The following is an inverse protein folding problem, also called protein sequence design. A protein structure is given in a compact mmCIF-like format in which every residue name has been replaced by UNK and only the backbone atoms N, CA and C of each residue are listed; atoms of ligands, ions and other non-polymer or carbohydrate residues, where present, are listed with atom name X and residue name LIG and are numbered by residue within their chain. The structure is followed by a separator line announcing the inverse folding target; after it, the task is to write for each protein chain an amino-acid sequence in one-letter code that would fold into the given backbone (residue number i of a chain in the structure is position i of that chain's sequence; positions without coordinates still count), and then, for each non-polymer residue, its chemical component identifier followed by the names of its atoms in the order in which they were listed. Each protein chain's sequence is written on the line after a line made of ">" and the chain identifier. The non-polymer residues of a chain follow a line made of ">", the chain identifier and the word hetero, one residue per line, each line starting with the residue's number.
data_IF_774756277635
#
_entry.id   IF_774756277635
#
_cell.length_a   1.000
_cell.length_b   1.000
_cell.length_c   1.000
_cell.angle_alpha   90.00
_cell.angle_beta   90.00
_cell.angle_gamma   90.00
#
_symmetry.space_group_name_H-M   'P 1'
#
loop_
_entity.id
_entity.type
_entity.pdbx_description
1 polymer ?
#
# COMPACT_ATOMS: atom_id res chain seq x y z
N UNK A 1 28.29 1.02 -72.88
CA UNK A 1 29.59 1.64 -71.85
C UNK A 1 29.57 1.18 -70.84
N UNK A 2 30.51 0.37 -70.37
CA UNK A 2 30.58 -0.66 -69.13
C UNK A 2 30.41 -0.01 -67.85
N UNK A 3 29.71 -0.83 -67.29
CA UNK A 3 29.45 -0.60 -65.52
C UNK A 3 30.86 -1.68 -64.88
N UNK A 4 31.31 -0.84 -64.31
CA UNK A 4 32.78 -1.73 -63.51
C UNK A 4 32.29 -2.35 -62.04
N UNK A 5 31.93 -3.31 -61.68
CA UNK A 5 31.56 -3.86 -60.03
C UNK A 5 32.89 -4.00 -59.71
N UNK A 6 33.03 -3.26 -58.26
CA UNK A 6 33.95 -3.59 -57.65
C UNK A 6 33.62 -4.44 -56.96
N UNK A 7 34.25 -5.38 -56.44
CA UNK A 7 34.04 -6.60 -55.09
C UNK A 7 34.91 -6.39 -54.31
N UNK A 8 34.49 -5.96 -53.03
CA UNK A 8 34.66 -5.71 -51.83
C UNK A 8 35.10 -7.02 -51.25
N UNK A 9 36.03 -7.92 -51.19
CA UNK A 9 36.19 -8.61 -50.41
C UNK A 9 36.70 -8.37 -49.19
N UNK A 10 35.59 -8.85 -48.05
CA UNK A 10 36.03 -9.08 -46.64
C UNK A 10 36.38 -10.14 -46.27
N UNK A 11 37.48 -10.01 -45.79
CA UNK A 11 37.89 -11.49 -45.04
C UNK A 11 37.28 -11.85 -43.54
N UNK A 12 36.12 -12.81 -43.65
CA UNK A 12 35.60 -13.35 -42.30
C UNK A 12 36.46 -13.81 -41.59
N UNK A 13 37.26 -13.10 -40.55
CA UNK A 13 37.90 -13.50 -39.21
C UNK A 13 37.07 -14.31 -38.38
N UNK A 14 36.63 -16.12 -38.69
CA UNK A 14 36.33 -16.35 -37.80
C UNK A 14 37.18 -17.23 -36.77
N UNK A 15 37.01 -16.24 -35.78
CA UNK A 15 37.76 -16.62 -34.10
C UNK A 15 36.69 -17.25 -33.84
N UNK A 16 37.09 -18.74 -33.78
CA UNK A 16 36.42 -19.76 -33.04
C UNK A 16 37.03 -19.32 -31.46
N UNK A 17 36.31 -18.53 -30.66
CA UNK A 17 36.53 -18.67 -28.86
C UNK A 17 35.89 -20.02 -28.58
N UNK A 18 36.45 -20.93 -28.32
CA UNK A 18 36.34 -22.40 -28.14
C UNK A 18 36.11 -21.74 -26.51
N UNK A 19 34.50 -21.04 -26.04
CA UNK A 19 33.95 -21.28 -24.95
C UNK A 19 34.19 -22.63 -24.45
N UNK A 20 35.07 -23.10 -23.85
CA UNK A 20 35.07 -24.61 -23.00
C UNK A 20 33.25 -24.60 -22.32
N UNK A 21 32.62 -24.90 -22.78
CA UNK A 21 31.40 -25.74 -22.03
C UNK A 21 31.58 -26.04 -21.10
N UNK A 22 31.68 -25.84 -20.04
CA UNK A 22 31.91 -25.79 -18.51
C UNK A 22 30.72 -26.58 -18.77
N UNK A 23 31.20 -28.35 -18.31
CA UNK A 23 29.83 -29.39 -18.25
C UNK A 23 29.46 -29.17 -17.04
N UNK A 24 27.89 -28.56 -17.17
CA UNK A 24 27.05 -28.65 -16.38
C UNK A 24 26.89 -29.71 -15.56
N UNK A 25 27.10 -30.10 -14.43
CA UNK A 25 27.11 -31.17 -13.81
C UNK A 25 25.90 -32.02 -13.67
N UNK A 26 25.99 -32.90 -14.07
CA UNK A 26 24.58 -33.94 -14.30
C UNK A 26 24.21 -33.70 -12.84
N UNK A 27 22.69 -33.62 -12.66
CA UNK A 27 21.70 -33.19 -11.64
C UNK A 27 22.08 -33.96 -10.65
N UNK A 28 23.01 -33.22 -9.27
CA UNK A 28 22.57 -34.05 -8.03
C UNK A 28 21.78 -33.52 -7.14
N UNK A 29 21.05 -32.26 -7.64
CA UNK A 29 19.71 -31.85 -6.63
C UNK A 29 18.37 -32.90 -7.33
N UNK A 30 17.67 -32.88 -6.13
CA UNK A 30 16.11 -34.06 -6.55
C UNK A 30 15.35 -32.88 -7.25
N UNK A 31 14.72 -33.83 -7.95
CA UNK A 31 13.66 -33.53 -8.88
C UNK A 31 12.45 -32.66 -7.87
N UNK A 32 12.35 -31.26 -8.40
CA UNK A 32 11.98 -29.96 -7.69
C UNK A 32 12.54 -29.49 -6.51
N UNK A 33 13.81 -29.72 -5.74
CA UNK A 33 14.73 -28.45 -5.38
C UNK A 33 15.25 -27.87 -5.95
N UNK A 34 15.41 -26.58 -5.43
CA UNK A 34 16.21 -25.37 -5.79
C UNK A 34 17.24 -25.34 -6.35
N UNK A 35 18.35 -25.22 -6.55
CA UNK A 35 20.05 -25.08 -7.42
C UNK A 35 20.50 -23.95 -7.19
N UNK A 36 21.87 -24.14 -6.36
CA UNK A 36 22.57 -23.07 -6.75
C UNK A 36 24.09 -23.43 -7.20
N UNK A 37 24.98 -22.42 -8.12
CA UNK A 37 26.16 -23.19 -8.65
C UNK A 37 26.85 -21.94 -8.32
N UNK A 38 28.61 -22.37 -7.52
CA UNK A 38 28.97 -21.33 -7.58
C UNK A 38 30.69 -21.71 -7.64
N UNK A 39 31.76 -20.60 -8.07
CA UNK A 39 33.03 -20.95 -8.50
C UNK A 39 33.56 -20.12 -7.72
N UNK A 40 34.81 -20.30 -7.15
CA UNK A 40 35.60 -19.39 -6.42
C UNK A 40 37.08 -19.73 -6.55
N UNK A 41 38.06 -18.89 -6.30
CA UNK A 41 39.50 -19.57 -5.74
C UNK A 41 39.99 -20.01 -4.38
N UNK A 42 38.96 -19.86 -3.64
CA UNK A 42 38.44 -20.90 -2.25
C UNK A 42 37.21 -21.14 -2.01
N UNK A 43 37.27 -22.37 -1.44
CA UNK A 43 35.70 -22.98 -0.97
C UNK A 43 34.83 -22.12 -0.92
N UNK A 44 35.27 -21.02 0.52
CA UNK A 44 34.39 -20.11 1.24
C UNK A 44 33.30 -19.08 0.16
N UNK A 45 34.29 -18.75 -0.73
CA UNK A 45 34.09 -17.98 -2.31
C UNK A 45 33.12 -18.51 -3.08
N UNK A 46 33.43 -19.93 -3.42
CA UNK A 46 32.50 -20.87 -4.56
C UNK A 46 31.36 -20.87 -3.46
N UNK A 47 31.17 -21.25 -2.10
CA UNK A 47 29.95 -21.54 -1.77
C UNK A 47 29.10 -20.36 -1.42
N UNK A 48 29.49 -19.20 -1.19
CA UNK A 48 28.80 -17.41 -0.77
C UNK A 48 28.33 -17.06 -2.47
N UNK A 49 28.75 -17.58 -3.37
CA UNK A 49 28.74 -17.49 -4.88
C UNK A 49 27.47 -19.06 -5.28
N UNK A 50 27.62 -20.31 -4.58
CA UNK A 50 26.52 -20.80 -4.92
C UNK A 50 25.03 -20.50 -3.90
N UNK A 51 25.49 -20.01 -3.16
CA UNK A 51 24.31 -19.78 -2.31
C UNK A 51 23.46 -18.24 -2.52
N UNK A 52 24.43 -17.55 -3.48
CA UNK A 52 23.83 -16.26 -4.14
C UNK A 52 22.84 -16.39 -5.53
N UNK A 53 23.23 -17.71 -6.18
CA UNK A 53 22.94 -18.26 -7.39
C UNK A 53 21.41 -18.95 -6.75
N UNK A 54 21.40 -19.70 -5.89
CA UNK A 54 20.22 -20.51 -5.05
C UNK A 54 19.00 -19.24 -4.61
N UNK A 55 19.68 -18.45 -4.15
CA UNK A 55 18.76 -17.49 -4.05
C UNK A 55 18.20 -16.43 -5.07
N UNK A 56 18.68 -16.04 -5.95
CA UNK A 56 18.47 -15.96 -7.91
C UNK A 56 17.32 -16.34 -7.92
N UNK A 57 17.17 -17.63 -8.10
CA UNK A 57 16.76 -18.73 -8.58
C UNK A 57 15.26 -19.06 -7.61
N UNK A 58 15.62 -18.84 -6.22
CA UNK A 58 14.42 -18.68 -5.33
C UNK A 58 13.15 -17.52 -5.69
N UNK A 59 14.05 -16.57 -5.83
CA UNK A 59 13.68 -15.18 -5.98
C UNK A 59 12.62 -14.91 -7.20
N UNK A 60 13.66 -15.38 -8.58
CA UNK A 60 12.94 -15.70 -9.68
C UNK A 60 11.43 -16.90 -10.19
N UNK A 61 11.75 -17.60 -9.18
CA UNK A 61 10.39 -18.90 -8.72
C UNK A 61 8.63 -17.87 -7.98
N UNK A 62 9.35 -17.27 -7.10
CA UNK A 62 8.46 -15.97 -6.24
C UNK A 62 7.96 -14.86 -7.64
N UNK A 63 8.74 -14.48 -8.30
CA UNK A 63 8.03 -13.82 -8.86
C UNK A 63 7.43 -14.15 -10.17
N UNK A 64 7.40 -15.30 -10.87
CA UNK A 64 6.79 -16.18 -11.61
C UNK A 64 5.62 -16.22 -10.82
N UNK A 65 5.61 -17.05 -10.01
CA UNK A 65 4.35 -17.03 -9.31
C UNK A 65 3.33 -15.90 -8.89
N UNK A 66 4.08 -14.77 -8.32
CA UNK A 66 3.17 -13.58 -8.28
C UNK A 66 2.36 -13.35 -9.70
N UNK A 67 3.42 -12.90 -10.86
CA UNK A 67 2.95 -12.65 -11.91
C UNK A 67 1.73 -13.07 -12.74
N UNK A 68 1.75 -14.54 -12.29
CA UNK A 68 1.09 -15.97 -12.92
C UNK A 68 -0.53 -15.49 -11.89
N UNK A 69 -0.14 -14.89 -10.57
CA UNK A 69 -1.75 -14.46 -9.60
C UNK A 69 -2.05 -13.34 -9.96
N UNK A 70 -1.42 -12.52 -10.46
CA UNK A 70 -1.99 -11.19 -11.19
C UNK A 70 -2.53 -10.82 -12.30
N UNK A 71 -2.08 -11.75 -13.31
CA UNK A 71 -2.67 -12.11 -15.05
C UNK A 71 -3.84 -12.97 -14.60
N UNK A 72 -4.01 -13.78 -13.86
CA UNK A 72 -5.47 -14.61 -13.66
C UNK A 72 -6.57 -13.70 -13.06
N UNK A 73 -6.12 -13.03 -11.80
CA UNK A 73 -7.07 -11.73 -11.29
C UNK A 73 -7.54 -11.05 -12.37
N UNK A 74 -6.67 -10.61 -13.21
CA UNK A 74 -7.38 -9.58 -14.29
C UNK A 74 -8.37 -10.13 -15.25
N UNK A 75 -8.03 -11.53 -15.73
CA UNK A 75 -8.74 -12.49 -16.61
C UNK A 75 -9.63 -12.54 -16.06
N UNK A 76 -10.46 -12.49 -15.02
CA UNK A 76 -11.48 -13.12 -14.17
C UNK A 76 -12.24 -11.72 -13.93
N UNK A 77 -11.88 -10.43 -14.76
CA UNK A 77 -12.80 -9.32 -14.91
C UNK A 77 -13.06 -8.85 -13.48
N UNK A 78 -12.73 -9.42 -12.78
CA UNK A 78 -11.98 -8.08 -10.76
C UNK A 78 -11.37 -7.12 -11.00
N UNK A 79 -11.16 -6.32 -12.05
CA UNK A 79 -10.46 -4.96 -11.42
C UNK A 79 -10.94 -4.71 -10.26
N UNK A 80 -10.30 -5.32 -8.98
CA UNK A 80 -9.50 -5.10 -7.90
C UNK A 80 -8.26 -4.14 -7.76
N UNK A 81 -8.15 -2.79 -8.93
CA UNK A 81 -7.15 -1.87 -8.50
C UNK A 81 -6.88 -1.65 -7.37
N UNK A 82 -6.85 -2.23 -6.41
CA UNK A 82 -6.72 -2.38 -4.83
C UNK A 82 -4.93 -2.63 -5.31
N UNK A 83 -4.12 -1.14 -5.52
CA UNK A 83 -2.52 -0.48 -5.89
C UNK A 83 -2.33 -1.10 -5.18
N UNK A 84 -1.71 -2.28 -4.50
CA UNK A 84 -1.14 -3.54 -4.38
C UNK A 84 0.43 -2.70 -4.92
N UNK A 85 0.39 -2.17 -4.92
CA UNK A 85 2.41 -1.83 -4.69
C UNK A 85 2.76 -1.86 -3.06
N UNK A 86 2.83 -3.58 -3.40
CA UNK A 86 3.54 -4.35 -2.35
C UNK A 86 4.84 -3.97 -2.26
N UNK A 87 6.02 -3.16 -2.18
CA UNK A 87 7.41 -3.40 -1.93
C UNK A 87 7.82 -4.41 -2.51
N UNK A 88 8.27 -4.54 -4.14
CA UNK A 88 9.43 -5.71 -4.64
C UNK A 88 10.40 -5.59 -3.05
N UNK A 89 10.64 -4.76 -2.27
CA UNK A 89 11.74 -4.70 -1.29
C UNK A 89 11.39 -5.89 -0.22
N UNK A 90 10.24 -6.10 0.10
CA UNK A 90 9.96 -7.18 0.85
C UNK A 90 10.28 -8.81 0.50
N UNK A 91 10.26 -8.52 -1.09
CA UNK A 91 10.17 -10.30 -1.45
C UNK A 91 12.13 -10.20 -1.78
N UNK A 92 12.79 -9.09 -2.55
CA UNK A 92 14.05 -8.63 -2.30
C UNK A 92 15.15 -9.25 -1.30
N UNK A 93 14.83 -9.27 -0.12
CA UNK A 93 15.55 -9.46 1.32
C UNK A 93 16.21 -11.11 0.89
N UNK A 94 17.31 -10.74 0.62
CA UNK A 94 18.12 -12.10 1.05
C UNK A 94 17.64 -13.13 1.54
N UNK A 95 17.30 -14.26 0.96
CA UNK A 95 16.88 -15.28 1.52
C UNK A 95 17.73 -15.86 2.94
N UNK A 96 17.05 -15.13 4.07
CA UNK A 96 17.63 -15.65 5.26
C UNK A 96 18.05 -16.99 5.66
N UNK A 97 17.60 -18.10 5.26
CA UNK A 97 17.89 -19.44 5.40
C UNK A 97 18.73 -19.89 4.14
N UNK A 98 19.38 -19.33 3.54
CA UNK A 98 20.10 -19.55 2.07
C UNK A 98 21.24 -20.16 2.90
N UNK A 99 21.69 -20.23 4.07
CA UNK A 99 23.02 -20.96 4.52
C UNK A 99 22.63 -22.20 4.79
N UNK A 100 20.95 -22.69 4.92
CA UNK A 100 20.85 -23.80 5.22
C UNK A 100 21.07 -25.35 4.25
N UNK A 101 21.52 -24.56 2.96
CA UNK A 101 21.46 -25.12 1.92
C UNK A 101 22.42 -26.01 2.07
N UNK A 102 21.94 -27.42 1.34
CA UNK A 102 22.55 -28.63 1.76
C UNK A 102 24.18 -28.64 0.38
N UNK A 103 25.37 -28.92 0.67
CA UNK A 103 26.60 -28.49 -0.32
C UNK A 103 26.43 -30.08 -0.77
N UNK A 104 26.15 -30.24 -1.98
CA UNK A 104 25.78 -31.86 -2.57
C UNK A 104 27.11 -31.93 -3.68
N UNK A 105 28.01 -31.18 -3.66
CA UNK A 105 29.43 -31.46 -4.59
C UNK A 105 30.41 -30.33 -4.36
N UNK A 106 31.46 -30.41 -4.34
CA UNK A 106 32.79 -29.50 -3.87
C UNK A 106 33.73 -30.59 -4.87
N UNK A 107 34.02 -29.23 -6.29
CA UNK A 107 35.10 -29.70 -6.80
C UNK A 107 36.36 -28.93 -6.92
N UNK A 108 37.64 -29.39 -6.96
CA UNK A 108 38.77 -28.57 -7.82
C UNK A 108 38.97 -28.84 -8.90
N UNK A 109 39.08 -27.84 -9.63
CA UNK A 109 39.67 -27.79 -10.99
C UNK A 109 40.94 -26.83 -10.87
N UNK A 110 41.99 -27.25 -11.11
CA UNK A 110 43.12 -26.22 -11.22
C UNK A 110 43.08 -25.91 -9.98
N UNK A 111 43.14 -23.89 -10.10
CA UNK A 111 43.21 -23.48 -8.75
C UNK A 111 41.75 -22.68 -8.86
N UNK A 112 40.77 -23.44 -9.42
CA UNK A 112 39.12 -22.65 -9.05
C UNK A 112 38.56 -23.87 -8.07
N UNK A 113 37.62 -23.85 -7.36
CA UNK A 113 36.87 -24.88 -6.82
C UNK A 113 35.42 -24.11 -6.88
N UNK A 114 34.63 -25.32 -7.68
CA UNK A 114 33.58 -25.22 -8.19
C UNK A 114 32.50 -25.64 -7.13
N UNK A 115 31.39 -25.14 -6.23
CA UNK A 115 30.20 -25.89 -5.44
C UNK A 115 28.75 -25.68 -5.72
N UNK A 116 28.02 -27.02 -5.69
CA UNK A 116 26.60 -26.83 -6.00
C UNK A 116 26.15 -27.12 -4.62
N UNK A 117 24.83 -26.46 -4.40
CA UNK A 117 24.09 -26.15 -3.44
C UNK A 117 22.76 -26.97 -3.68
N UNK A 118 22.15 -27.21 -2.91
CA UNK A 118 20.60 -27.75 -2.89
C UNK A 118 19.80 -27.42 -2.00
N UNK A 119 18.52 -27.02 -1.91
CA UNK A 119 17.51 -26.77 -0.91
C UNK A 119 16.41 -27.45 -1.07
N UNK A 120 15.38 -28.00 -0.50
CA UNK A 120 13.99 -28.05 -0.74
C UNK A 120 13.02 -27.45 -1.17
N UNK A 121 11.90 -27.17 -1.54
CA UNK A 121 11.05 -26.25 -0.85
C UNK A 121 10.49 -25.83 -0.06
N UNK A 122 10.03 -27.02 0.41
CA UNK A 122 9.89 -27.39 2.07
C UNK A 122 10.46 -26.26 2.89
N UNK A 123 11.89 -26.33 2.64
CA UNK A 123 13.44 -25.55 3.73
C UNK A 123 13.40 -24.16 3.22
N UNK A 124 12.80 -23.86 1.82
CA UNK A 124 13.08 -22.44 0.97
C UNK A 124 11.82 -21.62 1.70
N UNK A 125 10.73 -22.47 2.12
CA UNK A 125 9.50 -21.84 2.86
C UNK A 125 9.79 -21.79 4.07
N UNK A 126 10.66 -22.13 4.74
CA UNK A 126 10.43 -22.04 6.07
C UNK A 126 10.73 -20.06 6.85
N UNK A 127 11.17 -19.40 5.93
CA UNK A 127 11.26 -17.91 6.18
C UNK A 127 9.60 -17.63 5.94
N UNK A 128 9.49 -17.79 4.96
CA UNK A 128 7.69 -17.36 4.37
C UNK A 128 6.86 -17.47 5.66
N UNK A 129 6.69 -19.00 6.13
CA UNK A 129 6.00 -19.65 7.34
C UNK A 129 6.24 -19.05 8.28
N UNK A 130 7.33 -18.51 8.99
CA UNK A 130 7.52 -17.36 10.02
C UNK A 130 6.74 -16.25 9.45
N UNK A 131 7.23 -15.37 7.87
CA UNK A 131 6.47 -14.40 8.28
C UNK A 131 4.84 -14.05 7.75
N UNK A 132 4.25 -15.19 7.40
CA UNK A 132 3.10 -15.56 7.49
C UNK A 132 2.74 -15.94 9.13
N UNK A 133 3.22 -16.25 9.90
CA UNK A 133 2.67 -16.47 11.35
C UNK A 133 2.67 -15.15 11.71
N UNK A 134 3.78 -14.19 11.77
CA UNK A 134 3.89 -12.91 12.13
C UNK A 134 2.27 -11.93 11.56
N UNK A 135 2.63 -12.34 10.28
CA UNK A 135 1.02 -11.50 9.68
C UNK A 135 -0.01 -12.11 10.25
N UNK A 136 -0.31 -13.04 10.56
CA UNK A 136 -1.46 -14.01 11.37
C UNK A 136 -1.58 -13.57 12.57
N UNK A 137 -0.39 -13.49 13.55
CA UNK A 137 -0.63 -12.13 15.00
C UNK A 137 -0.78 -11.17 14.93
N UNK A 138 -0.57 -10.08 13.73
CA UNK A 138 -0.82 -9.28 13.63
C UNK A 138 -2.06 -8.55 12.91
N UNK A 139 -3.18 -9.69 11.73
CA UNK A 139 -4.03 -9.63 11.68
C UNK A 139 -5.40 -9.38 12.67
N UNK A 140 -4.70 -10.48 13.89
CA UNK A 140 -5.74 -11.16 15.05
C UNK A 140 -5.33 -9.67 16.12
N UNK A 141 -4.34 -8.92 16.03
CA UNK A 141 -4.12 -7.82 17.12
C UNK A 141 -4.95 -6.61 16.34
N UNK A 142 -4.70 -6.44 15.06
CA UNK A 142 -5.24 -5.11 14.19
C UNK A 142 -6.60 -5.40 14.23
N UNK A 143 -7.41 -6.25 13.89
CA UNK A 143 -9.28 -6.96 13.86
C UNK A 143 -9.56 -6.77 15.47
N UNK A 144 -8.71 -6.99 16.25
CA UNK A 144 -9.29 -7.15 17.59
C UNK A 144 -9.61 -5.75 18.14
N UNK A 145 -8.55 -4.47 17.77
CA UNK A 145 -8.40 -3.16 18.14
C UNK A 145 -9.92 -2.87 16.70
N UNK A 146 -9.91 -3.45 15.82
CA UNK A 146 -11.32 -2.92 14.68
C UNK A 146 -12.70 -3.34 15.39
N UNK A 147 -12.88 -4.87 15.68
CA UNK A 147 -13.82 -5.04 16.46
C UNK A 147 -14.18 -4.47 18.05
N UNK A 148 -13.09 -3.92 18.57
CA UNK A 148 -13.28 -3.69 20.44
C UNK A 148 -13.45 -2.29 20.12
N UNK A 149 -12.64 -1.14 19.22
CA UNK A 149 -13.15 0.12 19.68
C UNK A 149 -14.26 1.06 18.90
N UNK A 150 -14.40 1.53 19.71
CA UNK A 150 -15.84 2.63 19.41
C UNK A 150 -15.26 3.90 18.71
N UNK A 151 -13.99 4.12 19.04
CA UNK A 151 -13.19 5.62 18.84
C UNK A 151 -13.04 5.30 16.83
N UNK A 152 -14.06 6.20 16.17
CA UNK A 152 -13.85 6.05 14.65
C UNK A 152 -12.92 5.79 14.02
N UNK A 153 -11.71 7.27 14.16
CA UNK A 153 -10.48 6.68 13.32
C UNK A 153 -9.74 5.89 13.88
N UNK A 154 -9.77 5.38 15.44
CA UNK A 154 -8.68 4.08 15.25
C UNK A 154 -9.71 2.78 14.38
N UNK A 155 -11.08 2.90 14.52
CA UNK A 155 -11.71 1.71 14.03
C UNK A 155 -11.07 1.76 12.37
N UNK A 156 -11.10 2.69 11.87
CA UNK A 156 -10.91 2.78 10.49
C UNK A 156 -9.39 2.84 10.07
N UNK A 157 -8.19 2.96 10.63
CA UNK A 157 -6.98 2.68 11.12
C UNK A 157 -6.95 1.37 11.31
N UNK A 158 -7.38 0.39 12.19
CA UNK A 158 -7.24 -0.91 12.47
C UNK A 158 -7.73 -1.50 11.27
N UNK A 159 -8.78 -1.45 10.97
CA UNK A 159 -9.82 -1.81 9.90
C UNK A 159 -8.80 -1.90 8.08
N UNK A 160 -8.29 -0.09 7.80
CA UNK A 160 -6.99 -0.79 6.77
C UNK A 160 -6.06 -1.43 7.12
N UNK A 161 -5.27 -1.21 8.47
CA UNK A 161 -4.51 -2.02 8.90
C UNK A 161 -4.59 -3.53 8.33
N UNK A 162 -5.90 -3.76 8.85
CA UNK A 162 -6.14 -5.95 8.83
C UNK A 162 -6.11 -6.32 7.12
N UNK A 163 -7.16 -5.30 6.22
CA UNK A 163 -6.78 -5.34 5.04
C UNK A 163 -5.27 -5.65 4.52
N UNK A 164 -4.67 -4.83 4.57
CA UNK A 164 -3.16 -4.76 4.14
C UNK A 164 -2.66 -6.23 4.42
N UNK A 165 -2.79 -6.03 5.79
CA UNK A 165 -2.23 -7.61 6.66
C UNK A 165 -2.20 -8.83 5.69
N UNK A 166 -3.78 -8.78 5.33
CA UNK A 166 -4.54 -10.10 4.81
C UNK A 166 -3.74 -9.96 3.42
N UNK A 167 -3.50 -9.08 3.05
CA UNK A 167 -3.18 -9.09 1.55
C UNK A 167 -1.85 -9.44 1.44
N UNK A 168 -1.03 -8.96 2.42
CA UNK A 168 0.34 -9.40 2.21
C UNK A 168 0.14 -11.05 3.23
N UNK A 169 -0.30 -11.52 3.77
CA UNK A 169 -0.35 -13.03 4.00
C UNK A 169 -1.13 -13.84 3.03
N UNK A 170 -2.42 -13.63 2.43
CA UNK A 170 -2.48 -14.17 1.28
C UNK A 170 -1.86 -14.44 -0.19
N UNK A 171 -0.87 -13.18 -0.02
CA UNK A 171 -0.14 -13.33 -1.38
C UNK A 171 1.41 -14.37 -0.56
N UNK A 172 1.83 -14.67 0.67
CA UNK A 172 2.38 -15.39 1.25
C UNK A 172 1.86 -17.11 0.75
N UNK A 173 0.55 -17.11 1.16
CA UNK A 173 0.19 -17.98 1.11
C UNK A 173 -0.38 -18.42 -0.28
N UNK A 174 -0.55 -18.15 -1.64
CA UNK A 174 -0.34 -18.62 -2.44
C UNK A 174 0.69 -18.88 -3.05
N UNK A 175 2.08 -18.30 -2.81
CA UNK A 175 3.45 -18.66 -2.92
C UNK A 175 3.49 -19.78 -2.41
N UNK A 176 3.12 -20.26 -1.14
CA UNK A 176 3.29 -21.58 -0.52
C UNK A 176 2.59 -22.56 -1.14
N UNK A 177 1.44 -22.34 -1.71
CA UNK A 177 0.47 -23.49 -2.37
C UNK A 177 1.03 -23.73 -3.87
N UNK A 178 2.02 -22.63 -4.28
CA UNK A 178 2.59 -22.90 -5.62
C UNK A 178 3.99 -24.00 -5.62
N UNK A 179 4.11 -23.71 -4.27
CA UNK A 179 5.61 -24.63 -4.01
C UNK A 179 5.24 -25.98 -3.46
N UNK A 180 3.48 -26.08 -3.12
CA UNK A 180 3.03 -27.29 -2.40
C UNK A 180 3.31 -27.49 -1.21
N UNK A 181 3.41 -26.09 -0.32
CA UNK A 181 3.54 -26.26 0.97
C UNK A 181 2.59 -25.64 1.43
N UNK A 182 1.89 -26.83 2.63
CA UNK A 182 0.79 -26.66 3.34
C UNK A 182 1.14 -25.29 4.49
N UNK A 183 0.36 -24.24 4.69
CA UNK A 183 0.70 -23.55 5.90
C UNK A 183 -0.26 -24.18 7.18
N UNK A 184 0.50 -23.96 8.04
CA UNK A 184 -0.49 -24.38 9.28
C UNK A 184 -1.66 -22.95 9.86
N UNK A 185 -1.14 -21.49 9.17
CA UNK A 185 -1.55 -20.35 9.89
C UNK A 185 -2.92 -20.21 8.94
N UNK A 186 -3.88 -19.18 9.32
CA UNK A 186 -5.32 -19.23 9.09
C UNK A 186 -5.46 -18.32 9.89
N UNK A 187 -6.05 -17.15 8.46
CA UNK A 187 -6.12 -15.67 9.13
C UNK A 187 -8.31 -15.23 8.33
N UNK A 188 -8.47 -15.87 7.55
CA UNK A 188 -9.42 -15.80 6.75
C UNK A 188 -10.56 -15.70 7.68
N UNK A 189 -10.77 -16.52 8.77
CA UNK A 189 -12.01 -16.35 10.04
C UNK A 189 -11.99 -14.92 10.53
N UNK A 190 -10.88 -14.82 10.94
CA UNK A 190 -10.88 -13.43 11.42
C UNK A 190 -10.90 -12.00 10.53
N UNK A 191 -9.90 -11.87 9.64
CA UNK A 191 -10.41 -11.32 8.50
C UNK A 191 -11.99 -11.17 8.17
N UNK A 192 -12.69 -12.50 8.01
CA UNK A 192 -14.23 -12.31 7.37
C UNK A 192 -15.03 -12.14 8.85
N UNK A 193 -14.95 -11.96 9.65
CA UNK A 193 -15.58 -11.42 10.85
C UNK A 193 -15.54 -10.19 11.13
N UNK A 194 -14.16 -9.59 10.50
CA UNK A 194 -14.01 -8.00 11.04
C UNK A 194 -14.45 -7.31 9.79
N UNK A 195 -14.29 -8.03 8.46
CA UNK A 195 -15.19 -7.15 7.13
C UNK A 195 -16.66 -7.22 7.86
N UNK A 196 -16.98 -8.21 7.76
CA UNK A 196 -18.53 -8.19 8.25
C UNK A 196 -18.82 -7.18 9.48
N UNK A 197 -18.27 -7.09 10.32
CA UNK A 197 -18.75 -6.24 11.63
C UNK A 197 -18.49 -4.58 11.10
N UNK A 198 -17.08 -4.50 10.43
CA UNK A 198 -17.05 -2.94 9.36
C UNK A 198 -17.57 -2.72 8.68
N UNK A 199 -18.33 -3.59 8.33
CA UNK A 199 -19.82 -3.37 6.69
C UNK A 199 -20.80 -2.82 7.72
N UNK A 200 -20.85 -3.65 8.90
CA UNK A 200 -22.15 -3.17 9.56
C UNK A 200 -22.31 -1.71 10.35
N UNK A 201 -21.14 -1.23 10.74
CA UNK A 201 -20.43 -0.19 11.11
C UNK A 201 -20.45 0.85 9.97
N UNK A 202 -20.30 0.84 8.78
CA UNK A 202 -20.06 1.37 7.64
C UNK A 202 -21.36 1.58 7.13
N UNK A 203 -22.58 0.64 7.71
CA UNK A 203 -23.85 1.03 7.36
C UNK A 203 -24.75 2.34 8.80
N UNK A 204 -23.99 2.09 9.88
CA UNK A 204 -24.91 2.60 11.29
C UNK A 204 -23.89 4.21 11.02
N UNK A 205 -23.19 4.15 10.93
CA UNK A 205 -22.19 5.43 10.97
C UNK A 205 -22.48 6.22 9.97
N UNK A 206 -23.04 7.66 10.32
CA UNK A 206 -23.27 8.78 8.98
C UNK A 206 -22.68 10.34 9.83
N UNK A 207 -22.39 10.71 8.64
CA UNK A 207 -21.83 12.06 9.29
C UNK A 207 -23.05 13.19 8.85
N UNK A 208 -23.65 13.96 9.73
CA UNK A 208 -24.34 14.48 10.26
C UNK A 208 -24.04 16.19 9.83
N UNK A 209 -24.74 17.14 9.19
CA UNK A 209 -24.22 18.74 9.10
C UNK A 209 -25.04 19.28 10.18
N UNK A 210 -24.25 19.81 11.32
CA UNK A 210 -24.77 20.50 12.34
C UNK A 210 -24.75 22.12 12.69
N UNK A 211 -25.02 22.84 11.61
CA UNK A 211 -24.70 24.46 11.58
C UNK A 211 -25.11 25.16 12.95
N UNK A 212 -24.57 25.79 13.79
CA UNK A 212 -24.94 26.45 14.97
C UNK A 212 -25.70 27.38 14.69
N UNK A 213 -25.73 28.03 13.69
CA UNK A 213 -26.01 29.17 12.49
C UNK A 213 -26.66 28.92 11.17
N UNK A 214 -27.70 28.59 10.55
CA UNK A 214 -27.89 29.01 9.06
C UNK A 214 -27.93 29.98 8.29
N UNK A 215 -26.91 30.42 7.72
CA UNK A 215 -26.28 31.40 7.15
C UNK A 215 -25.68 31.41 5.98
N UNK A 216 -25.65 32.43 4.95
CA UNK A 216 -24.71 32.12 3.79
C UNK A 216 -23.81 31.49 3.46
N UNK A 217 -23.04 31.84 4.90
CA UNK A 217 -21.62 31.23 5.16
C UNK A 217 -21.28 29.51 5.33
N UNK A 218 -22.68 29.21 6.40
CA UNK A 218 -22.77 27.96 6.62
C UNK A 218 -23.21 26.95 5.27
N UNK A 219 -23.96 27.52 4.22
CA UNK A 219 -24.21 26.80 2.99
C UNK A 219 -23.23 26.66 2.19
N UNK A 220 -22.61 27.43 2.21
CA UNK A 220 -20.97 27.48 1.22
C UNK A 220 -20.24 26.59 1.99
N UNK A 221 -19.82 26.50 3.21
CA UNK A 221 -18.86 25.80 4.38
C UNK A 221 -19.81 24.32 3.34
N UNK A 222 -20.89 23.56 3.69
CA UNK A 222 -21.63 22.94 3.31
C UNK A 222 -21.21 21.99 1.70
N UNK A 223 -21.64 23.16 1.62
CA UNK A 223 -21.29 22.98 -0.19
C UNK A 223 -20.23 22.35 -0.15
N UNK A 224 -19.01 23.22 0.29
CA UNK A 224 -17.70 23.13 -0.23
C UNK A 224 -17.45 21.59 0.59
N UNK A 225 -17.52 21.14 1.47
CA UNK A 225 -17.70 20.00 2.49
C UNK A 225 -18.18 18.90 1.25
N UNK A 226 -19.70 18.45 1.29
CA UNK A 226 -20.36 17.56 0.55
C UNK A 226 -19.79 17.51 -0.73
N UNK A 227 -19.20 18.49 -1.36
CA UNK A 227 -18.52 17.95 -2.86
C UNK A 227 -17.25 16.43 -2.27
N UNK A 228 -16.71 16.48 -1.31
CA UNK A 228 -15.75 15.27 -1.02
C UNK A 228 -16.26 14.28 0.16
N UNK A 229 -17.41 14.69 1.15
CA UNK A 229 -17.68 13.84 1.86
C UNK A 229 -19.14 13.79 1.50
N UNK A 230 -19.86 12.59 1.89
CA UNK A 230 -21.50 12.32 2.15
C UNK A 230 -21.77 12.73 3.18
N UNK A 231 -22.65 13.70 3.56
CA UNK A 231 -22.99 13.74 4.51
C UNK A 231 -24.93 14.20 4.95
N UNK A 232 -25.73 14.39 5.91
CA UNK A 232 -26.65 14.12 6.38
C UNK A 232 -27.20 15.18 6.44
N UNK A 233 -28.19 15.92 6.23
CA UNK A 233 -28.79 17.44 7.08
C UNK A 233 -30.23 16.66 7.84
N UNK A 234 -29.79 15.85 8.90
CA UNK A 234 -30.54 15.46 9.57
C UNK A 234 -30.17 15.37 11.62
N UNK A 235 -31.16 15.20 12.61
CA UNK A 235 -30.58 15.48 13.37
C UNK A 235 -29.36 14.48 14.11
N UNK A 236 -28.28 14.13 14.07
CA UNK A 236 -27.47 13.33 15.10
C UNK A 236 -28.35 12.32 15.78
N UNK A 237 -28.35 11.35 15.08
CA UNK A 237 -28.89 9.84 16.50
C UNK A 237 -27.55 8.83 16.23
N UNK A 238 -28.08 7.91 18.10
CA UNK A 238 -27.04 6.83 17.39
C UNK A 238 -25.67 6.85 17.32
N UNK A 239 -24.55 6.49 16.39
CA UNK A 239 -23.05 6.40 16.16
C UNK A 239 -22.87 7.02 15.35
N UNK A 240 -23.45 7.98 14.46
CA UNK A 240 -23.67 9.44 13.63
C UNK A 240 -22.71 10.15 14.66
N UNK A 241 -21.53 10.89 13.51
CA UNK A 241 -20.65 11.90 13.74
C UNK A 241 -21.37 13.04 13.26
N UNK A 242 -21.57 14.20 14.36
CA UNK A 242 -21.95 15.57 13.64
C UNK A 242 -20.65 16.27 13.43
N UNK A 243 -20.99 17.03 12.55
CA UNK A 243 -20.40 17.98 11.94
C UNK A 243 -20.59 19.69 12.52
N UNK A 244 -20.19 20.06 13.52
CA UNK A 244 -21.12 20.85 14.01
C UNK A 244 -20.27 22.32 13.60
N UNK A 245 -20.79 23.07 12.79
CA UNK A 245 -19.96 24.17 12.00
C UNK A 245 -20.64 25.58 12.82
N UNK A 246 -19.39 26.15 13.69
CA UNK A 246 -19.29 27.86 13.52
C UNK A 246 -18.84 28.64 13.28
N UNK A 247 -19.90 29.59 13.05
CA UNK A 247 -19.18 31.06 11.89
C UNK A 247 -19.43 32.01 12.74
N UNK A 248 -18.50 32.85 13.06
CA UNK A 248 -18.75 34.68 13.69
C UNK A 248 -19.51 35.13 12.43
N UNK A 249 -20.27 36.21 12.43
CA UNK A 249 -20.46 37.20 12.07
C UNK A 249 -19.49 38.01 10.98
N UNK A 250 -19.22 38.31 9.71
CA UNK A 250 -17.93 39.10 9.22
C UNK A 250 -17.92 39.93 10.10
N UNK A 251 -16.18 40.39 10.48
CA UNK A 251 -15.66 41.62 11.03
C UNK A 251 -14.98 42.31 10.09
N UNK A 252 -15.87 44.10 9.73
CA UNK A 252 -15.17 44.43 8.43
C UNK A 252 -14.60 45.51 9.52
N UNK A 253 -13.06 46.19 8.52
CA UNK A 253 -12.48 47.32 9.53
C UNK A 253 -11.97 48.01 8.00
N UNK A 254 -11.68 49.34 8.45
CA UNK A 254 -10.80 49.97 7.75
C UNK A 254 -9.42 49.87 7.81
N UNK A 255 -8.49 49.99 7.14
CA UNK A 255 -7.14 49.84 6.77
C UNK A 255 -5.95 50.55 6.19
N UNK A 256 -5.70 51.40 6.33
CA UNK A 256 -5.22 52.14 4.96
C UNK A 256 -6.22 52.69 4.04
N UNK A 257 -7.45 53.21 4.43
CA UNK A 257 -8.10 53.44 3.42
C UNK A 257 -8.62 52.16 2.18
N UNK A 258 -8.32 51.18 2.78
CA UNK A 258 -9.38 49.36 2.22
C UNK A 258 -9.88 48.74 3.34
N UNK A 259 -11.46 48.94 2.93
CA UNK A 259 -12.30 47.67 3.70
C UNK A 259 -11.44 46.03 3.79
N UNK A 260 -11.46 45.69 5.13
CA UNK A 260 -10.80 44.48 4.88
C UNK A 260 -12.17 43.61 6.26
N UNK A 261 -12.51 42.54 5.41
CA UNK A 261 -13.64 41.81 6.18
C UNK A 261 -12.93 41.03 5.90
N UNK A 262 -13.12 40.13 7.54
CA UNK A 262 -12.43 38.87 7.69
C UNK A 262 -13.77 37.90 8.61
N UNK A 263 -13.64 36.45 8.40
CA UNK A 263 -14.70 35.47 8.92
C UNK A 263 -13.79 34.49 9.00
N UNK A 264 -14.12 34.17 10.72
CA UNK A 264 -13.55 33.11 11.16
C UNK A 264 -14.18 31.99 11.64
N UNK A 265 -14.19 30.93 10.82
CA UNK A 265 -15.37 30.07 11.29
C UNK A 265 -14.78 28.57 11.88
N UNK A 266 -15.44 27.80 12.81
CA UNK A 266 -14.86 26.11 13.11
C UNK A 266 -15.86 25.13 12.55
N UNK A 267 -15.31 24.31 12.50
CA UNK A 267 -15.86 22.90 12.45
C UNK A 267 -15.38 21.97 13.67
N UNK A 268 -16.47 21.68 14.20
CA UNK A 268 -16.30 20.37 15.34
C UNK A 268 -16.53 18.91 15.03
N UNK A 269 -16.05 18.00 15.07
CA UNK A 269 -16.51 16.35 14.77
C UNK A 269 -16.66 16.38 15.82
N UNK A 270 -17.77 15.93 16.27
CA UNK A 270 -18.44 15.41 17.34
C UNK A 270 -19.15 13.59 18.06
N UNK A 271 -19.05 13.27 18.83
CA UNK A 271 -19.54 11.88 18.90
C UNK A 271 -21.40 12.65 19.10
N UNK A 272 -22.84 11.73 18.31
CA UNK A 272 -23.99 12.63 18.86
C UNK A 272 -24.29 12.77 20.38
N UNK A 273 -23.58 12.13 21.33
CA UNK A 273 -23.91 12.68 22.51
C UNK A 273 -22.80 13.62 22.73
N UNK A 274 -22.10 14.00 22.21
CA UNK A 274 -21.18 15.48 22.35
C UNK A 274 -20.20 15.71 22.90
N UNK A 275 -19.61 14.04 22.91
CA UNK A 275 -17.87 13.96 22.84
C UNK A 275 -17.02 14.54 21.83
N UNK A 276 -16.47 15.49 21.63
CA UNK A 276 -15.60 16.17 20.95
C UNK A 276 -14.56 15.23 20.52
N UNK A 277 -14.30 14.81 19.24
CA UNK A 277 -13.33 14.07 18.90
C UNK A 277 -12.30 14.78 18.07
N UNK A 278 -12.30 15.87 17.52
CA UNK A 278 -11.09 17.18 17.03
C UNK A 278 -11.95 18.48 16.45
N UNK A 279 -11.42 19.43 16.42
CA UNK A 279 -11.92 20.97 16.18
C UNK A 279 -10.92 21.53 14.58
N UNK A 280 -11.23 21.62 13.78
CA UNK A 280 -10.39 22.31 12.34
C UNK A 280 -11.19 23.77 12.44
N UNK A 281 -10.26 24.96 12.50
CA UNK A 281 -10.24 26.19 12.29
C UNK A 281 -10.34 27.05 10.72
N UNK A 282 -10.54 27.81 10.39
CA UNK A 282 -10.34 28.42 9.04
C UNK A 282 -10.67 30.35 9.11
N UNK A 283 -10.61 30.73 8.32
CA UNK A 283 -10.37 32.03 8.00
C UNK A 283 -10.24 32.66 6.87
N UNK A 284 -11.14 33.47 6.41
CA UNK A 284 -10.89 33.74 5.26
C UNK A 284 -11.11 35.60 5.12
N UNK A 285 -10.54 36.21 4.02
CA UNK A 285 -10.56 37.09 4.00
C UNK A 285 -11.20 38.00 3.00
N UNK A 286 -11.35 39.29 3.00
CA UNK A 286 -11.74 40.17 2.10
C UNK A 286 -11.25 41.36 1.86
N UNK A 287 -10.76 42.12 0.61
CA UNK A 287 -10.36 43.42 0.56
C UNK A 287 -10.65 44.24 -0.17
N UNK A 288 -10.83 45.37 -0.57
CA UNK A 288 -11.63 46.39 -1.26
C UNK A 288 -11.71 47.71 -1.04
N UNK A 289 -11.96 48.76 -1.71
CA UNK A 289 -12.05 50.19 -1.61
C UNK A 289 -13.22 50.08 -1.22
N UNK A 290 -14.36 49.68 -1.66
CA UNK A 290 -15.48 49.43 -1.06
C UNK A 290 -16.27 48.70 -0.20
N UNK A 291 -16.91 48.90 0.52
CA UNK A 291 -17.26 47.43 1.74
C UNK A 291 -18.39 46.41 1.38
N UNK A 292 -18.80 46.76 0.46
CA UNK A 292 -20.00 45.58 -0.46
C UNK A 292 -19.05 44.66 -1.10
N UNK A 293 -18.03 45.58 -2.00
CA UNK A 293 -16.96 44.51 -2.83
C UNK A 293 -15.92 43.72 -1.80
N UNK A 294 -15.67 44.11 -0.60
CA UNK A 294 -15.09 43.45 0.05
C UNK A 294 -15.77 42.39 1.06
N UNK A 295 -17.10 42.39 0.85
CA UNK A 295 -18.09 41.21 1.36
C UNK A 295 -17.82 40.29 0.39
N UNK A 296 -18.36 40.47 -1.06
CA UNK A 296 -17.96 39.50 -2.08
C UNK A 296 -17.03 38.76 -2.56
N UNK A 297 -15.49 39.84 -1.72
CA UNK A 297 -14.19 39.25 -1.68
C UNK A 297 -14.30 37.91 -1.12
N UNK A 298 -14.44 38.56 0.34
CA UNK A 298 -14.54 37.29 1.05
C UNK A 298 -15.18 36.32 1.00
N UNK A 299 -16.45 35.75 0.35
CA UNK A 299 -17.13 35.28 -0.13
C UNK A 299 -16.90 34.57 -1.11
N UNK A 300 -15.98 34.94 -2.27
CA UNK A 300 -15.18 34.11 -3.47
C UNK A 300 -14.18 33.49 -2.78
N UNK A 301 -13.06 33.93 -1.90
CA UNK A 301 -12.17 33.71 -1.23
C UNK A 301 -12.28 32.48 -0.17
N UNK A 302 -13.47 32.60 0.44
CA UNK A 302 -13.92 31.16 1.13
C UNK A 302 -14.51 30.18 0.01
N UNK A 303 -14.99 30.26 -0.77
CA UNK A 303 -15.20 29.18 -1.89
C UNK A 303 -14.09 28.49 -2.32
N UNK A 304 -13.17 29.31 -2.62
CA UNK A 304 -11.57 28.92 -3.01
C UNK A 304 -10.80 28.64 -1.91
N UNK A 305 -11.07 28.65 -0.74
CA UNK A 305 -10.13 28.50 0.31
C UNK A 305 -9.12 27.42 0.41
N UNK A 306 -7.89 27.46 0.40
CA UNK A 306 -7.01 25.82 -0.07
C UNK A 306 -7.39 24.87 1.37
N UNK A 307 -8.33 25.23 2.37
CA UNK A 307 -8.03 24.31 3.66
C UNK A 307 -9.27 23.39 3.71
N UNK A 308 -10.28 23.72 2.28
CA UNK A 308 -11.10 22.78 2.60
C UNK A 308 -10.67 21.47 2.10
N UNK A 309 -9.80 21.45 0.89
CA UNK A 309 -9.41 19.57 0.81
C UNK A 309 -8.49 19.21 2.30
N UNK A 310 -7.74 20.26 2.64
CA UNK A 310 -7.22 19.78 4.10
C UNK A 310 -8.52 18.89 5.43
N UNK A 311 -9.47 19.72 5.40
CA UNK A 311 -10.81 19.59 6.06
C UNK A 311 -11.22 18.19 5.64
N UNK A 312 -11.69 18.00 4.18
CA UNK A 312 -12.57 17.22 3.68
C UNK A 312 -11.28 15.78 4.17
N UNK A 313 -9.68 15.59 3.47
CA UNK A 313 -8.75 14.51 4.43
C UNK A 313 -8.51 14.24 5.59
N UNK A 314 -8.81 15.27 6.96
CA UNK A 314 -8.81 15.02 7.94
C UNK A 314 -10.42 14.01 8.10
N UNK A 315 -11.79 14.82 8.22
CA UNK A 315 -12.88 14.00 8.33
C UNK A 315 -12.99 12.75 7.41
N UNK A 316 -11.99 12.24 6.50
CA UNK A 316 -12.28 11.36 6.07
C UNK A 316 -12.13 10.37 6.78
N UNK A 317 -10.78 10.78 7.33
CA UNK A 317 -9.74 9.65 8.49
C UNK A 317 -11.32 9.28 9.78
N UNK A 318 -12.01 10.21 10.22
CA UNK A 318 -13.14 9.49 11.19
C UNK A 318 -14.58 9.21 10.31
N UNK A 319 -14.26 9.46 9.02
CA UNK A 319 -16.03 9.26 8.71
C UNK A 319 -15.28 7.26 7.96
N UNK A 320 -16.04 6.46 8.44
CA UNK A 320 -16.07 5.34 8.09
C UNK A 320 -15.89 5.46 6.08
N UNK A 321 -14.70 4.32 5.63
CA UNK A 321 -14.50 4.07 4.13
C UNK A 321 -14.79 2.78 3.59
N UNK A 322 -16.43 3.18 3.24
CA UNK A 322 -17.13 2.29 2.84
C UNK A 322 -17.01 2.22 1.57
N UNK A 323 -16.71 0.58 0.95
CA UNK A 323 -16.46 0.63 -0.38
C UNK A 323 -17.96 0.05 -0.95
#
# INVERSE_FOLDING_TARGET
>A
MPAILLALIIPMFMGCASTARQEEPAAECLSGEFRGFGVGENENEALAEARSALAGQINSSVNVTVERIVSQQISNGKEDLSKGYVSRATIESALPNAQDARIVRSKRNGNKISVVVCMTKADAAKSFLEQQRLLADSIELASNIALNTEHPKQKNEAWQKTQVLYNDFMRIQRLLDGWEVKSPYLADEVYSKTREDYKNYCQAVKLHWNPEKETPYSEISFSKLSSGIKMEISPCDGRGISLAYKGSEPECSVKFGLNTCTYAHSLSLDACDGTEYMQLKGEAMGVHQKPEFALEKLQGNLKSAGFWNQWINEIKQWSPQCE
#
